data_IF_007846703434
#
_entry.id   IF_007846703434
#
_cell.length_a   1.000
_cell.length_b   1.000
_cell.length_c   1.000
_cell.angle_alpha   90.00
_cell.angle_beta   90.00
_cell.angle_gamma   90.00
#
_symmetry.space_group_name_H-M   'P 1'
#
loop_
_entity.id
_entity.type
_entity.pdbx_description
1 polymer ?
#
# COMPACT_ATOMS: atom_id res chain seq x y z
N UNK A 1 28.69 -44.22 -5.14
CA UNK A 1 27.50 -43.99 -5.69
C UNK A 1 27.99 -42.74 -6.17
N UNK A 2 26.76 -43.02 -7.52
CA UNK A 2 26.68 -41.22 -8.48
C UNK A 2 26.03 -40.69 -7.56
N UNK A 3 26.20 -39.30 -7.53
CA UNK A 3 25.57 -38.34 -6.39
C UNK A 3 24.19 -38.27 -7.00
N UNK A 4 22.84 -38.13 -6.64
CA UNK A 4 21.96 -37.69 -6.53
C UNK A 4 21.58 -36.88 -7.75
N UNK A 5 22.21 -35.94 -7.99
CA UNK A 5 22.50 -35.03 -8.58
C UNK A 5 22.88 -35.33 -10.42
N UNK A 6 24.04 -36.41 -10.21
CA UNK A 6 24.60 -37.07 -11.38
C UNK A 6 23.29 -37.74 -11.58
N UNK A 7 22.62 -38.64 -11.02
CA UNK A 7 21.66 -39.70 -11.29
C UNK A 7 20.28 -38.62 -12.00
N UNK A 8 20.33 -37.46 -11.48
CA UNK A 8 19.19 -36.67 -11.75
C UNK A 8 19.27 -36.26 -13.12
N UNK A 9 20.56 -35.47 -13.65
CA UNK A 9 20.94 -35.12 -14.74
C UNK A 9 21.11 -36.20 -16.10
N UNK A 10 22.08 -37.37 -15.88
CA UNK A 10 21.72 -38.19 -16.72
C UNK A 10 20.50 -38.88 -17.23
N UNK A 11 19.37 -39.33 -15.86
CA UNK A 11 17.72 -39.73 -16.05
C UNK A 11 16.66 -39.23 -16.38
N UNK A 12 16.82 -37.60 -16.22
CA UNK A 12 16.36 -36.53 -16.81
C UNK A 12 16.90 -35.50 -16.26
N UNK A 13 17.32 -35.20 -17.31
CA UNK A 13 18.16 -33.15 -17.64
C UNK A 13 16.75 -32.45 -17.54
N UNK A 14 15.54 -32.44 -18.43
CA UNK A 14 15.23 -31.05 -17.92
C UNK A 14 14.34 -31.11 -16.78
N UNK A 15 14.36 -32.04 -15.62
CA UNK A 15 13.87 -31.83 -14.42
C UNK A 15 15.27 -31.93 -13.10
N UNK A 16 16.50 -31.84 -14.18
CA UNK A 16 17.27 -31.58 -13.56
C UNK A 16 17.87 -29.72 -13.41
N UNK A 17 17.90 -29.34 -15.23
CA UNK A 17 18.27 -27.91 -15.41
C UNK A 17 17.16 -26.97 -14.64
N UNK A 18 15.72 -27.55 -14.39
CA UNK A 18 14.47 -26.70 -13.62
C UNK A 18 15.18 -27.08 -12.37
N UNK A 19 15.01 -27.56 -11.72
CA UNK A 19 15.60 -27.73 -10.05
C UNK A 19 17.02 -26.60 -10.05
N UNK A 20 17.70 -26.82 -10.93
CA UNK A 20 19.11 -26.36 -10.43
C UNK A 20 18.96 -24.81 -10.78
N UNK A 21 18.28 -24.45 -11.85
CA UNK A 21 17.60 -22.82 -12.45
C UNK A 21 16.89 -22.81 -11.25
N UNK A 22 16.01 -23.56 -10.61
CA UNK A 22 15.18 -22.77 -9.83
C UNK A 22 15.84 -22.15 -8.39
N UNK A 23 16.54 -23.08 -7.88
CA UNK A 23 17.79 -22.96 -6.93
C UNK A 23 18.63 -21.51 -7.01
N UNK A 24 18.91 -21.69 -8.12
CA UNK A 24 20.01 -20.38 -8.49
C UNK A 24 19.59 -18.95 -8.90
N UNK A 25 18.09 -19.41 -8.82
CA UNK A 25 17.31 -18.18 -9.47
C UNK A 25 15.72 -18.64 -8.80
N UNK A 26 15.55 -18.10 -7.76
CA UNK A 26 14.11 -18.26 -7.53
C UNK A 26 13.10 -17.21 -7.49
N UNK A 27 12.08 -17.67 -7.69
CA UNK A 27 11.29 -16.82 -8.07
C UNK A 27 10.60 -16.00 -6.64
N UNK A 28 11.13 -14.50 -7.06
CA UNK A 28 10.60 -13.79 -6.57
C UNK A 28 9.38 -13.00 -6.62
N UNK A 29 7.84 -12.33 -5.90
CA UNK A 29 7.23 -11.94 -6.37
C UNK A 29 7.09 -10.57 -5.42
N UNK A 30 7.76 -10.89 -4.35
CA UNK A 30 7.57 -9.48 -3.00
C UNK A 30 8.65 -8.69 -3.55
N UNK A 31 8.81 -7.75 -2.08
CA UNK A 31 9.79 -6.30 -2.36
C UNK A 31 10.32 -6.50 -0.96
N UNK A 32 10.51 -7.70 -0.28
CA UNK A 32 11.56 -8.36 0.56
C UNK A 32 12.73 -9.14 0.24
N UNK A 33 12.51 -9.16 -1.17
CA UNK A 33 13.69 -10.30 -1.62
C UNK A 33 13.27 -11.91 -1.26
N UNK A 34 12.14 -12.15 -0.67
CA UNK A 34 11.90 -13.53 -0.15
C UNK A 34 11.22 -14.79 -1.27
N UNK A 35 11.93 -15.80 -1.45
CA UNK A 35 11.83 -16.45 -2.53
C UNK A 35 10.27 -17.43 -2.13
N UNK A 36 9.89 -17.84 -2.94
CA UNK A 36 8.26 -18.26 -3.02
C UNK A 36 8.44 -19.17 -2.16
N UNK A 37 9.14 -20.29 -2.31
CA UNK A 37 9.04 -22.19 -1.48
C UNK A 37 9.46 -21.77 -0.35
N UNK A 38 10.15 -20.52 0.26
CA UNK A 38 9.98 -19.95 1.66
C UNK A 38 8.73 -18.68 2.09
N UNK A 39 7.87 -18.62 1.35
CA UNK A 39 6.79 -17.42 2.11
C UNK A 39 5.94 -18.24 2.94
N UNK A 40 5.59 -19.29 2.51
CA UNK A 40 4.77 -19.58 3.10
C UNK A 40 5.19 -20.54 4.91
N UNK A 41 5.89 -20.82 4.73
CA UNK A 41 6.48 -21.27 6.09
C UNK A 41 6.94 -20.57 7.22
N UNK A 42 7.58 -18.90 6.21
CA UNK A 42 7.53 -17.79 7.33
C UNK A 42 6.49 -17.21 7.68
N UNK A 43 5.59 -17.21 6.73
CA UNK A 43 3.99 -16.60 7.25
C UNK A 43 3.50 -17.45 8.48
N UNK A 44 3.40 -18.51 8.37
CA UNK A 44 3.11 -19.54 9.33
C UNK A 44 3.76 -19.87 10.62
N UNK A 45 5.18 -19.38 10.25
CA UNK A 45 5.85 -18.96 12.01
C UNK A 45 5.79 -17.78 12.65
N UNK A 46 5.52 -17.10 11.45
CA UNK A 46 5.14 -15.01 12.44
C UNK A 46 4.24 -15.29 12.95
N UNK A 47 3.04 -16.06 12.42
CA UNK A 47 1.74 -16.22 13.16
C UNK A 47 2.01 -17.09 14.38
N UNK A 48 1.91 -18.09 14.55
CA UNK A 48 2.34 -19.05 15.48
C UNK A 48 3.18 -18.03 16.57
N UNK A 49 4.03 -17.30 16.36
CA UNK A 49 4.80 -16.43 17.68
C UNK A 49 3.67 -15.66 18.61
N UNK A 50 2.87 -14.96 17.57
CA UNK A 50 1.36 -14.12 18.32
C UNK A 50 0.05 -14.85 18.88
N UNK A 51 0.04 -16.47 18.65
CA UNK A 51 -1.16 -17.01 18.58
C UNK A 51 -1.61 -16.85 20.25
N UNK A 52 -0.60 -16.90 21.06
CA UNK A 52 -1.01 -17.17 22.80
C UNK A 52 -1.30 -15.49 23.48
N UNK A 53 -1.15 -14.43 22.72
CA UNK A 53 -1.32 -13.22 23.00
C UNK A 53 -2.67 -12.48 22.79
N UNK A 54 -3.77 -12.67 23.11
CA UNK A 54 -5.10 -11.46 22.81
C UNK A 54 -4.51 -10.21 23.09
N UNK A 55 -5.09 -10.17 21.78
CA UNK A 55 -4.81 -8.13 20.71
C UNK A 55 -6.29 -7.51 21.12
N UNK A 56 -6.56 -6.90 22.38
CA UNK A 56 -8.06 -6.12 22.47
C UNK A 56 -7.72 -4.74 21.81
N UNK A 57 -6.91 -4.11 21.02
CA UNK A 57 -6.79 -3.30 20.41
C UNK A 57 -8.14 -2.94 19.68
N UNK A 58 -8.70 -1.99 19.55
CA UNK A 58 -10.08 -1.24 18.75
C UNK A 58 -9.17 -0.77 17.14
N UNK A 59 -9.37 -1.55 16.30
CA UNK A 59 -8.55 -0.80 15.10
C UNK A 59 -9.52 -0.76 13.78
N UNK A 60 -9.22 0.85 13.51
CA UNK A 60 -9.77 0.85 12.36
C UNK A 60 -8.73 0.89 11.05
N UNK A 61 -9.87 1.12 9.96
CA UNK A 61 -9.40 0.82 8.53
C UNK A 61 -9.41 2.17 7.77
N UNK A 62 -8.78 2.81 7.22
CA UNK A 62 -8.82 4.65 6.43
C UNK A 62 -8.35 3.96 4.94
N UNK A 63 -8.94 4.47 4.12
CA UNK A 63 -8.96 4.72 2.75
C UNK A 63 -8.75 6.10 2.11
N UNK A 64 -7.98 6.46 0.86
CA UNK A 64 -7.83 7.17 0.06
C UNK A 64 -8.86 6.99 -0.99
N UNK A 65 -9.69 7.67 -1.87
CA UNK A 65 -9.71 7.55 -2.53
C UNK A 65 -10.93 8.37 -3.51
N UNK A 66 -10.80 8.54 -4.74
CA UNK A 66 -11.28 9.46 -5.64
C UNK A 66 -12.03 8.63 -7.08
N UNK A 67 -13.22 9.08 -7.52
CA UNK A 67 -13.49 9.05 -8.41
C UNK A 67 -13.15 9.60 -9.94
N UNK A 68 -12.36 9.38 -10.73
CA UNK A 68 -12.31 10.32 -12.26
C UNK A 68 -13.52 10.16 -13.04
N UNK A 69 -14.01 9.69 -12.62
CA UNK A 69 -15.59 9.57 -13.46
C UNK A 69 -16.22 10.53 -13.56
N UNK A 70 -16.20 11.12 -12.10
CA UNK A 70 -17.36 12.35 -11.85
C UNK A 70 -16.57 13.37 -12.71
N UNK A 71 -17.53 14.08 -12.97
CA UNK A 71 -17.59 15.52 -14.31
C UNK A 71 -17.59 16.39 -13.03
N UNK A 72 -18.10 16.35 -12.62
CA UNK A 72 -17.60 17.73 -11.77
C UNK A 72 -16.42 17.59 -10.36
N UNK A 73 -15.64 16.65 -10.51
CA UNK A 73 -14.69 16.22 -9.49
C UNK A 73 -13.59 16.42 -10.65
N UNK A 74 -13.51 15.86 -11.81
CA UNK A 74 -12.77 16.27 -13.42
C UNK A 74 -12.74 17.71 -13.79
N UNK A 75 -13.76 18.46 -13.93
CA UNK A 75 -14.19 19.86 -14.26
C UNK A 75 -13.21 20.80 -13.32
N UNK A 76 -13.70 20.84 -11.81
CA UNK A 76 -12.53 21.34 -10.69
C UNK A 76 -11.41 20.59 -10.71
N UNK A 77 -10.86 20.12 -11.13
CA UNK A 77 -9.43 19.35 -11.33
C UNK A 77 -8.54 19.95 -12.69
N UNK A 78 -9.70 19.87 -13.84
CA UNK A 78 -8.84 20.70 -15.07
C UNK A 78 -9.04 22.17 -14.93
N UNK A 79 -9.68 22.85 -14.00
CA UNK A 79 -9.96 24.08 -13.68
C UNK A 79 -8.18 24.44 -13.02
N UNK A 80 -7.80 23.67 -12.21
CA UNK A 80 -6.86 24.17 -11.18
C UNK A 80 -5.66 23.72 -12.13
N UNK A 81 -5.69 22.41 -12.61
CA UNK A 81 -4.68 21.80 -13.56
C UNK A 81 -3.81 23.23 -14.88
N UNK A 82 -5.13 23.83 -15.40
CA UNK A 82 -4.69 24.88 -16.69
C UNK A 82 -3.82 26.18 -15.85
N UNK A 83 -3.94 26.39 -14.34
CA UNK A 83 -3.68 27.21 -13.86
C UNK A 83 -2.22 27.33 -13.45
N UNK A 84 -1.69 26.18 -13.69
CA UNK A 84 0.04 25.59 -13.29
C UNK A 84 0.73 26.09 -14.71
N UNK A 85 1.37 26.95 -14.61
CA UNK A 85 2.34 27.98 -15.43
C UNK A 85 3.97 27.21 -16.06
N UNK A 86 4.39 26.30 -14.88
CA UNK A 86 5.50 25.39 -15.45
C UNK A 86 4.85 23.97 -14.96
N UNK A 87 5.26 22.68 -15.52
CA UNK A 87 5.21 21.57 -15.79
C UNK A 87 5.34 21.05 -13.89
N UNK A 88 4.03 20.84 -13.40
CA UNK A 88 4.11 19.99 -12.23
C UNK A 88 5.01 18.62 -12.13
N UNK A 89 5.72 18.19 -11.26
CA UNK A 89 6.39 17.10 -10.99
C UNK A 89 5.86 15.87 -12.16
N UNK A 90 6.96 14.98 -12.36
CA UNK A 90 6.67 14.36 -13.44
C UNK A 90 5.39 12.99 -13.05
N UNK A 91 4.43 12.97 -13.86
CA UNK A 91 3.06 12.01 -13.75
C UNK A 91 2.25 12.74 -12.80
N UNK A 92 2.20 13.66 -12.17
CA UNK A 92 1.51 14.56 -11.40
C UNK A 92 -0.01 14.57 -11.80
N UNK A 93 -0.28 14.78 -13.31
CA UNK A 93 -1.15 14.46 -13.85
C UNK A 93 -1.77 13.29 -14.52
N UNK A 94 -1.07 12.60 -14.71
CA UNK A 94 -0.93 11.07 -14.90
C UNK A 94 -2.50 10.29 -14.92
N UNK A 95 -3.68 10.05 -16.05
CA UNK A 95 -4.41 9.44 -15.86
C UNK A 95 -4.97 8.72 -15.32
N UNK A 96 -3.84 7.36 -14.80
CA UNK A 96 -3.97 6.19 -14.50
C UNK A 96 -3.56 6.50 -12.90
N UNK A 97 -3.44 7.62 -12.00
CA UNK A 97 -3.98 7.99 -10.54
C UNK A 97 -4.85 8.05 -10.54
N UNK A 98 -5.57 8.16 -11.07
CA UNK A 98 -7.46 8.53 -10.82
C UNK A 98 -8.44 7.42 -11.39
N UNK A 99 -7.97 6.41 -11.89
CA UNK A 99 -8.82 5.36 -13.03
C UNK A 99 -9.23 4.79 -11.74
N UNK A 100 -10.82 4.83 -12.04
CA UNK A 100 -11.41 3.56 -10.91
C UNK A 100 -11.69 2.39 -11.85
N UNK A 101 -11.82 1.32 -11.52
CA UNK A 101 -11.84 -0.32 -11.92
C UNK A 101 -12.58 -1.04 -11.06
N UNK A 102 -13.40 -0.43 -9.39
CA UNK A 102 -13.71 -0.86 -8.39
C UNK A 102 -12.82 -1.65 -7.82
N UNK A 103 -11.59 -0.89 -7.91
CA UNK A 103 -10.53 -2.04 -6.79
C UNK A 103 -10.83 -1.95 -5.31
N UNK A 104 -11.47 -0.46 -5.29
CA UNK A 104 -11.81 -0.12 -3.68
C UNK A 104 -13.00 -1.22 -3.75
N UNK A 105 -13.95 -1.48 -4.34
CA UNK A 105 -14.69 -2.90 -3.72
C UNK A 105 -14.40 -3.66 -3.16
N UNK A 106 -13.38 -4.34 -4.06
CA UNK A 106 -12.56 -5.32 -3.90
C UNK A 106 -11.82 -5.08 -2.42
N UNK A 107 -10.69 -4.46 -2.55
CA UNK A 107 -10.03 -3.94 -0.99
C UNK A 107 -11.15 -4.23 -0.06
N UNK A 108 -12.11 -3.26 -0.36
CA UNK A 108 -13.05 -3.69 1.08
C UNK A 108 -13.85 -4.79 1.37
N UNK A 109 -14.01 -5.27 -0.07
CA UNK A 109 -14.37 -6.83 0.27
C UNK A 109 -13.19 -8.12 1.32
N UNK A 110 -11.99 -7.50 0.90
CA UNK A 110 -10.76 -8.34 1.02
C UNK A 110 -10.82 -7.99 2.78
N UNK A 111 -11.11 -6.72 2.83
CA UNK A 111 -10.87 -6.46 4.41
C UNK A 111 -11.56 -7.06 5.13
N UNK A 112 -13.27 -7.26 4.64
CA UNK A 112 -14.71 -7.69 5.66
C UNK A 112 -14.27 -9.28 5.08
N UNK A 113 -13.74 -9.89 4.33
CA UNK A 113 -13.34 -11.53 4.09
C UNK A 113 -12.41 -11.92 5.34
N UNK A 114 -11.09 -11.25 5.19
CA UNK A 114 -9.91 -11.75 5.96
C UNK A 114 -9.57 -11.02 7.09
N UNK A 115 -10.01 -10.01 7.41
CA UNK A 115 -9.78 -9.04 8.82
C UNK A 115 -10.99 -8.27 8.97
N UNK A 116 -11.95 -9.06 9.35
CA UNK A 116 -13.44 -8.87 10.37
C UNK A 116 -13.75 -8.26 11.51
N UNK A 117 -12.60 -8.59 11.96
CA UNK A 117 -12.26 -7.85 13.58
C UNK A 117 -12.27 -5.89 13.23
N UNK A 118 -12.03 -5.71 12.27
CA UNK A 118 -12.19 -4.19 11.93
C UNK A 118 -13.23 -4.01 12.70
N UNK A 119 -13.06 -2.08 13.03
CA UNK A 119 -14.40 -1.94 13.88
C UNK A 119 -15.03 -0.87 12.44
N UNK A 120 -14.42 0.64 12.06
CA UNK A 120 -14.77 1.21 11.31
C UNK A 120 -14.22 0.57 9.89
N UNK A 121 -14.22 0.94 9.12
CA UNK A 121 -13.68 1.51 7.25
C UNK A 121 -14.63 3.31 7.14
N UNK A 122 -13.44 4.04 7.29
CA UNK A 122 -13.46 5.25 6.81
C UNK A 122 -13.03 5.42 5.16
N UNK A 123 -13.92 6.44 4.20
CA UNK A 123 -13.48 6.05 3.21
C UNK A 123 -13.12 7.52 3.27
N UNK A 124 -12.23 8.02 2.86
CA UNK A 124 -11.88 9.80 2.72
C UNK A 124 -11.71 10.09 1.46
N UNK A 125 -12.62 11.26 0.75
CA UNK A 125 -13.03 11.31 -0.42
C UNK A 125 -13.29 12.70 -0.96
N UNK A 126 -13.49 13.40 -1.99
CA UNK A 126 -13.50 14.65 -2.46
C UNK A 126 -15.02 14.93 -2.64
N UNK A 127 -15.87 14.88 -1.64
CA UNK A 127 -17.58 15.13 -1.86
C UNK A 127 -18.25 13.82 -2.61
N UNK A 128 -17.71 12.65 -2.90
CA UNK A 128 -17.66 12.01 -3.86
C UNK A 128 -18.95 10.20 -3.24
N UNK A 129 -19.29 9.11 -3.18
CA UNK A 129 -19.44 7.70 -2.78
C UNK A 129 -19.50 6.91 -3.57
N UNK A 130 -18.86 5.81 -3.52
CA UNK A 130 -18.73 4.60 -4.37
C UNK A 130 -20.40 3.99 -4.66
N UNK A 131 -20.28 3.84 -6.24
CA UNK A 131 -21.60 3.40 -6.35
C UNK A 131 -21.93 2.30 -5.44
N UNK A 132 -21.27 0.88 -5.11
CA UNK A 132 -21.83 0.24 -4.50
C UNK A 132 -21.78 0.36 -2.95
N UNK A 133 -21.52 1.99 -2.78
CA UNK A 133 -21.71 1.89 -1.14
C UNK A 133 -22.89 2.07 -0.54
N UNK A 134 -24.10 2.69 -1.62
CA UNK A 134 -25.46 2.85 -1.38
C UNK A 134 -26.25 1.82 -1.87
N UNK A 135 -25.53 0.82 -2.05
CA UNK A 135 -26.17 -0.61 -2.83
C UNK A 135 -26.15 -1.74 -1.48
N UNK A 136 -24.77 -1.96 -1.15
CA UNK A 136 -24.53 -2.77 0.05
C UNK A 136 -24.86 -2.36 1.08
N UNK A 137 -24.68 -0.64 1.67
CA UNK A 137 -25.06 -0.18 2.77
C UNK A 137 -24.74 -1.06 4.45
N UNK A 138 -23.17 -1.37 3.97
CA UNK A 138 -22.42 -2.04 5.18
C UNK A 138 -22.17 -0.47 6.49
N UNK A 139 -22.63 -1.43 7.86
CA UNK A 139 -22.95 -0.39 8.67
C UNK A 139 -21.23 -0.11 9.19
N UNK A 140 -20.35 -0.82 8.45
CA UNK A 140 -19.28 -0.44 9.10
C UNK A 140 -18.24 0.36 8.24
N UNK A 141 -18.72 0.85 7.08
CA UNK A 141 -18.14 1.65 5.81
C UNK A 141 -18.54 3.34 6.30
N UNK A 142 -17.84 4.06 6.44
CA UNK A 142 -18.08 5.44 7.36
C UNK A 142 -17.51 6.64 5.85
N UNK A 143 -17.94 7.04 4.89
CA UNK A 143 -17.23 8.28 3.89
C UNK A 143 -17.60 9.79 4.81
N UNK A 144 -16.32 9.82 4.75
CA UNK A 144 -15.40 11.14 5.11
C UNK A 144 -14.90 12.30 3.94
N UNK A 145 -15.85 13.30 4.02
CA UNK A 145 -15.79 14.12 3.03
C UNK A 145 -13.93 14.97 3.34
N UNK A 146 -13.10 15.36 2.34
CA UNK A 146 -11.92 15.89 3.04
C UNK A 146 -12.13 17.13 3.65
N UNK A 147 -13.08 18.20 3.43
CA UNK A 147 -13.46 18.91 3.99
C UNK A 147 -13.75 18.95 6.00
N UNK A 148 -13.75 17.73 5.73
CA UNK A 148 -13.92 17.14 7.77
C UNK A 148 -12.50 16.94 8.30
N UNK A 149 -11.69 17.22 7.66
CA UNK A 149 -9.68 16.12 7.86
C UNK A 149 -9.27 18.04 7.45
N UNK A 150 -8.88 18.35 6.14
CA UNK A 150 -8.79 19.29 5.80
C UNK A 150 -9.12 20.76 6.02
N UNK A 151 -8.02 22.02 6.50
CA UNK A 151 -8.80 22.88 6.66
C UNK A 151 -9.26 23.86 5.59
N UNK A 152 -10.09 24.54 5.14
CA UNK A 152 -10.92 25.22 3.99
C UNK A 152 -9.62 25.80 2.98
N UNK A 153 -8.61 27.09 3.75
CA UNK A 153 -7.62 27.37 2.60
C UNK A 153 -6.91 26.37 2.14
N UNK A 154 -6.99 25.05 2.44
CA UNK A 154 -5.37 23.93 1.67
C UNK A 154 -7.01 23.44 0.71
N UNK A 155 -8.14 23.95 0.40
CA UNK A 155 -9.17 23.10 0.13
C UNK A 155 -8.98 23.86 -1.75
N UNK A 156 -9.59 23.28 -2.94
CA UNK A 156 -9.75 21.83 -3.16
C UNK A 156 -7.93 21.44 -3.36
N UNK A 157 -8.00 19.86 -2.67
CA UNK A 157 -6.66 19.32 -3.09
C UNK A 157 -7.00 18.03 -4.09
N UNK A 158 -6.18 17.87 -5.10
CA UNK A 158 -6.03 16.48 -5.70
C UNK A 158 -4.78 16.05 -5.41
N UNK A 159 -3.95 16.31 -4.55
CA UNK A 159 -2.56 15.81 -3.73
C UNK A 159 -3.08 14.82 -2.89
N UNK A 160 -2.78 13.62 -2.97
CA UNK A 160 -2.73 12.52 -1.90
C UNK A 160 -1.84 12.65 -1.00
N UNK A 161 -0.34 13.12 -0.78
CA UNK A 161 0.15 14.15 -0.12
C UNK A 161 -0.42 14.89 1.17
N UNK A 162 -1.18 16.01 0.93
CA UNK A 162 -2.10 16.69 1.54
C UNK A 162 -3.27 15.88 2.20
N UNK A 163 -3.66 14.93 1.14
CA UNK A 163 -4.80 14.42 2.14
C UNK A 163 -4.44 13.47 3.20
N UNK A 164 -3.24 12.74 2.88
CA UNK A 164 -2.33 11.91 3.78
C UNK A 164 -1.76 12.31 5.12
N UNK A 165 -1.55 13.64 4.91
CA UNK A 165 -1.32 14.55 6.07
C UNK A 165 -2.55 14.33 7.16
N UNK A 166 -3.51 14.68 6.97
CA UNK A 166 -4.51 14.99 7.78
C UNK A 166 -5.29 13.78 7.90
N UNK A 167 -5.18 12.68 7.60
CA UNK A 167 -6.07 11.38 7.88
C UNK A 167 -6.38 11.41 9.48
N UNK A 168 -5.64 11.65 9.79
CA UNK A 168 -5.77 11.14 11.51
C UNK A 168 -6.68 12.26 12.57
N UNK A 169 -7.05 12.96 11.83
CA UNK A 169 -8.01 14.20 12.32
C UNK A 169 -9.58 13.54 12.03
N UNK A 170 -9.80 12.20 11.39
CA UNK A 170 -11.04 12.20 11.08
C UNK A 170 -11.55 12.00 12.52
N UNK A 171 -12.80 12.24 12.40
CA UNK A 171 -13.54 12.29 13.84
C UNK A 171 -14.04 10.64 13.66
N UNK A 172 -13.57 10.16 15.54
CA UNK A 172 -14.06 9.22 16.29
C UNK A 172 -13.16 7.56 15.37
N UNK A 173 -12.29 8.36 14.59
CA UNK A 173 -10.97 7.62 14.28
C UNK A 173 -10.08 6.94 15.78
N UNK A 174 -10.06 5.77 15.58
CA UNK A 174 -9.16 4.84 17.00
C UNK A 174 -8.07 5.42 17.55
N UNK A 175 -7.36 5.09 18.14
CA UNK A 175 -6.04 5.25 18.23
C UNK A 175 -4.93 4.31 17.52
N UNK A 176 -5.84 3.47 16.95
CA UNK A 176 -4.60 2.17 15.93
C UNK A 176 -5.90 2.43 14.70
N UNK A 177 -5.18 2.36 13.83
CA UNK A 177 -5.73 2.51 12.35
C UNK A 177 -4.64 1.74 11.03
N UNK A 178 -5.16 1.56 10.38
CA UNK A 178 -3.87 1.09 9.36
C UNK A 178 -5.03 1.62 7.98
N UNK A 179 -4.07 2.62 7.48
CA UNK A 179 -4.16 3.00 6.47
C UNK A 179 -4.09 2.02 4.92
N UNK A 180 -4.82 2.20 4.12
CA UNK A 180 -5.19 1.43 2.97
C UNK A 180 -5.11 2.95 1.37
N UNK A 181 -3.93 2.43 0.62
CA UNK A 181 -4.42 2.88 -1.17
C UNK A 181 -5.68 1.78 -1.64
N UNK A 182 -6.51 2.43 -2.12
CA UNK A 182 -7.45 1.41 -3.28
C UNK A 182 -7.11 0.41 -3.59
N UNK A 183 -5.93 0.02 -4.23
CA UNK A 183 -5.49 -1.06 -4.66
C UNK A 183 -4.37 -2.13 -4.19
N UNK A 184 -4.43 -2.05 -2.96
CA UNK A 184 -4.15 -3.26 -1.99
C UNK A 184 -5.08 -4.12 -1.19
N UNK A 185 -4.87 -4.87 -1.30
CA UNK A 185 -5.60 -6.32 -0.72
C UNK A 185 -5.29 -6.96 -0.06
N UNK A 186 -5.95 -7.54 0.83
CA UNK A 186 -6.31 -8.45 1.63
C UNK A 186 -5.63 -10.01 1.24
N UNK A 187 -4.84 -10.57 0.83
CA UNK A 187 -5.06 -12.13 0.32
C UNK A 187 -5.18 -12.95 1.02
N UNK A 188 -5.37 -12.95 2.59
CA UNK A 188 -5.22 -14.09 3.62
C UNK A 188 -5.72 -13.68 5.02
N UNK A 189 -6.29 -14.87 5.83
CA UNK A 189 -6.79 -14.42 6.96
C UNK A 189 -5.47 -13.48 7.76
N UNK A 190 -6.05 -12.48 8.42
CA UNK A 190 -4.62 -12.06 9.18
C UNK A 190 -4.90 -11.43 10.75
N UNK A 191 -4.51 -11.94 11.58
CA UNK A 191 -4.99 -11.66 13.19
C UNK A 191 -4.49 -10.28 13.23
N UNK A 192 -4.73 -8.97 14.12
CA UNK A 192 -4.51 -8.23 14.77
C UNK A 192 -2.98 -8.10 14.75
N UNK A 193 -2.22 -9.01 15.20
CA UNK A 193 -0.78 -8.60 15.58
C UNK A 193 0.00 -8.80 14.59
N UNK A 194 -0.47 -9.00 13.50
CA UNK A 194 0.44 -8.77 12.33
C UNK A 194 0.34 -7.13 11.62
N UNK A 195 -0.75 -6.69 12.03
CA UNK A 195 -0.84 -5.26 12.25
C UNK A 195 -0.15 -4.03 13.32
N UNK A 196 -0.40 -4.53 14.53
CA UNK A 196 -0.41 -3.78 15.98
C UNK A 196 0.32 -5.12 17.19
N UNK A 197 1.04 -5.12 17.40
CA UNK A 197 1.60 -6.45 18.80
C UNK A 197 0.54 -5.54 19.86
N UNK A 198 0.03 -6.80 20.81
CA UNK A 198 -0.65 -6.53 22.06
C UNK A 198 -0.38 -5.36 22.81
N UNK A 199 0.88 -5.25 22.76
CA UNK A 199 1.30 -4.10 23.86
C UNK A 199 1.30 -2.58 22.69
N UNK A 200 0.69 -2.65 21.78
CA UNK A 200 0.69 -1.20 21.32
C UNK A 200 1.68 -1.12 20.01
N UNK A 201 2.38 -1.46 19.66
CA UNK A 201 3.73 -1.41 18.87
C UNK A 201 3.13 -1.26 17.31
N UNK A 202 3.13 -0.69 16.62
CA UNK A 202 2.82 -1.07 15.36
C UNK A 202 4.26 -1.23 14.58
N UNK A 203 3.30 -2.57 13.56
CA UNK A 203 4.13 -3.41 12.32
C UNK A 203 4.59 -2.44 11.46
N UNK A 204 6.12 -2.19 11.34
CA UNK A 204 6.85 -1.47 9.98
C UNK A 204 7.23 -2.62 8.88
N UNK A 205 6.70 -2.42 7.97
CA UNK A 205 7.18 -3.56 6.95
C UNK A 205 7.95 -2.65 5.71
N UNK A 206 9.47 -2.69 6.20
CA UNK A 206 10.58 -2.69 5.44
C UNK A 206 10.40 -3.00 4.10
N UNK A 207 10.78 -2.43 3.05
CA UNK A 207 11.36 -3.76 1.58
C UNK A 207 12.88 -3.64 1.38
N UNK A 208 13.47 -4.29 1.09
CA UNK A 208 15.00 -4.79 0.33
C UNK A 208 15.13 -3.36 0.12
N UNK A 209 14.75 -2.20 -0.91
CA UNK A 209 15.41 -0.79 -1.86
C UNK A 209 15.81 0.04 -0.85
N UNK A 210 16.96 0.48 -1.75
CA UNK A 210 17.29 2.14 -0.84
C UNK A 210 16.50 3.10 -1.68
N UNK A 211 16.43 4.14 -0.49
CA UNK A 211 16.30 5.42 -1.24
C UNK A 211 17.48 5.93 -1.95
N UNK A 212 18.74 5.92 -1.27
CA UNK A 212 20.12 6.15 -1.98
C UNK A 212 20.46 5.38 -3.33
N UNK A 213 19.86 3.90 -3.50
CA UNK A 213 20.36 3.32 -4.68
C UNK A 213 18.72 4.28 -5.77
N UNK A 214 17.80 4.13 -5.46
CA UNK A 214 16.93 4.96 -6.31
C UNK A 214 17.28 6.57 -7.08
N UNK A 215 17.83 7.07 -5.83
CA UNK A 215 18.21 8.57 -6.38
C UNK A 215 19.37 8.35 -7.17
N UNK A 216 19.85 7.26 -7.07
CA UNK A 216 21.21 7.30 -7.75
C UNK A 216 20.90 6.71 -9.34
N UNK A 217 19.70 6.05 -9.84
CA UNK A 217 18.91 5.75 -11.02
C UNK A 217 19.06 7.22 -11.91
N UNK A 218 18.80 8.43 -11.15
CA UNK A 218 18.21 9.47 -12.05
C UNK A 218 16.94 9.74 -12.04
N UNK A 219 16.17 9.34 -11.73
CA UNK A 219 14.55 9.05 -11.83
C UNK A 219 13.97 9.90 -10.20
N UNK A 220 14.01 11.12 -10.88
CA UNK A 220 13.29 11.42 -9.45
C UNK A 220 12.07 11.82 -9.45
N UNK A 221 11.21 10.92 -8.29
CA UNK A 221 9.61 11.06 -8.74
C UNK A 221 9.10 11.81 -7.58
N UNK A 222 7.78 12.42 -7.65
CA UNK A 222 7.29 13.23 -5.91
C UNK A 222 7.69 12.36 -5.06
N UNK A 223 6.89 11.31 -4.72
CA UNK A 223 7.26 9.93 -3.79
C UNK A 223 8.49 9.50 -3.89
N UNK A 224 9.23 9.18 -4.24
CA UNK A 224 10.95 9.53 -3.94
C UNK A 224 11.58 11.05 -3.17
N UNK A 225 11.07 12.12 -3.84
CA UNK A 225 11.52 13.14 -2.95
C UNK A 225 11.03 13.78 -1.73
N UNK A 226 9.31 13.12 -1.68
CA UNK A 226 8.72 13.26 -0.17
C UNK A 226 9.78 11.94 0.86
N UNK A 227 9.63 11.01 0.43
CA UNK A 227 10.54 9.78 0.97
C UNK A 227 11.74 10.33 1.40
N UNK A 228 12.91 11.01 0.69
CA UNK A 228 14.08 11.39 1.15
C UNK A 228 13.87 12.83 1.92
N UNK A 229 13.07 13.08 1.81
CA UNK A 229 12.92 14.69 2.87
C UNK A 229 12.55 14.20 4.40
N UNK A 230 11.50 13.16 4.10
CA UNK A 230 11.26 12.77 5.44
C UNK A 230 12.39 12.15 5.99
N UNK A 231 13.09 11.41 5.26
CA UNK A 231 14.35 10.37 6.39
C UNK A 231 15.20 11.64 6.58
N UNK A 232 15.53 12.56 5.52
CA UNK A 232 16.34 14.06 6.25
C UNK A 232 15.87 14.75 7.40
N UNK A 233 14.76 14.97 7.94
CA UNK A 233 13.89 15.75 8.72
C UNK A 233 13.86 14.72 10.03
N UNK A 234 14.01 13.31 9.51
CA UNK A 234 14.07 11.66 10.67
C UNK A 234 15.38 12.30 11.60
N UNK A 235 15.86 12.66 10.59
CA UNK A 235 17.92 11.92 10.61
C UNK A 235 18.17 13.50 11.73
N UNK A 236 17.55 14.60 11.14
CA UNK A 236 18.40 15.86 11.53
C UNK A 236 17.69 15.97 13.27
N UNK A 237 16.29 14.97 13.04
CA UNK A 237 15.81 14.95 14.95
C UNK A 237 15.95 13.61 15.76
N UNK A 238 16.43 12.82 15.12
CA UNK A 238 16.65 11.94 15.90
C UNK A 238 18.47 10.82 15.71
N UNK A 239 19.33 11.47 14.64
CA UNK A 239 20.37 11.07 14.48
C UNK A 239 20.22 9.35 13.41
N UNK A 240 18.96 9.46 13.51
CA UNK A 240 18.72 8.16 12.41
C UNK A 240 18.22 8.11 11.11
N UNK A 241 19.38 7.61 10.29
CA UNK A 241 19.17 7.75 8.92
C UNK A 241 18.63 6.41 8.18
N UNK A 242 17.39 7.23 7.64
CA UNK A 242 16.12 6.24 7.23
C UNK A 242 16.75 5.88 5.55
N UNK A 243 17.07 4.68 4.94
CA UNK A 243 17.91 4.30 3.88
C UNK A 243 16.51 3.41 3.04
N UNK A 244 15.79 2.76 3.59
CA UNK A 244 14.58 1.94 3.30
C UNK A 244 12.98 2.27 3.24
N UNK A 245 12.71 1.88 2.28
CA UNK A 245 11.05 2.69 1.40
C UNK A 245 10.62 1.06 2.43
N UNK A 246 9.30 1.70 2.65
CA UNK A 246 8.17 0.71 2.93
C UNK A 246 8.05 -0.44 1.84
N UNK A 247 7.19 -1.68 2.27
CA UNK A 247 6.66 -2.29 1.44
C UNK A 247 5.01 -1.99 0.95
N UNK A 248 5.34 -1.86 -0.35
CA UNK A 248 3.68 -1.02 -1.17
C UNK A 248 2.62 -1.84 -0.68
N UNK A 249 2.12 -1.91 0.51
CA UNK A 249 1.33 -2.22 1.25
C UNK A 249 0.40 -1.72 1.84
N UNK A 250 -0.86 -2.12 3.12
CA UNK A 250 -1.31 -1.55 3.75
C UNK A 250 -0.03 -1.10 5.04
N UNK A 251 -0.64 0.31 5.79
CA UNK A 251 0.34 0.73 6.63
C UNK A 251 -0.30 0.94 8.32
N UNK A 252 -0.05 0.26 9.15
CA UNK A 252 -0.08 0.32 10.62
C UNK A 252 0.16 1.41 10.85
N UNK A 253 -0.60 2.29 11.53
CA UNK A 253 -0.58 3.83 12.08
C UNK A 253 -0.84 3.83 13.38
N UNK A 254 -0.62 5.13 14.11
CA UNK A 254 -0.59 5.35 15.88
C UNK A 254 -1.49 7.14 15.35
N UNK A 255 -2.93 7.39 15.86
CA UNK A 255 -3.04 8.60 15.89
C UNK A 255 -2.24 9.36 17.02
N UNK A 256 -1.54 9.07 18.22
CA UNK A 256 -1.06 9.54 18.94
C UNK A 256 0.49 9.85 18.15
N UNK A 257 1.12 8.99 17.56
CA UNK A 257 2.21 9.49 16.30
C UNK A 257 2.10 10.10 15.22
N UNK A 258 0.72 10.46 14.58
CA UNK A 258 0.70 11.20 13.68
C UNK A 258 0.56 12.70 14.36
N UNK A 259 -0.36 12.78 15.21
CA UNK A 259 -0.14 14.31 16.27
C UNK A 259 1.28 15.02 16.76
N UNK A 260 1.95 13.74 17.25
CA UNK A 260 3.56 14.62 17.34
C UNK A 260 4.15 14.69 16.33
N UNK A 261 3.82 14.01 14.94
CA UNK A 261 4.67 14.65 14.00
C UNK A 261 4.61 15.95 13.39
N UNK A 262 2.51 15.58 13.62
CA UNK A 262 2.77 17.09 13.23
C UNK A 262 2.58 18.82 14.45
N UNK A 263 2.68 17.90 15.38
CA UNK A 263 3.45 18.99 16.38
C UNK A 263 5.18 19.15 16.25
N UNK A 264 5.97 18.43 15.71
CA UNK A 264 7.21 18.14 15.69
C UNK A 264 7.50 19.29 14.30
N UNK A 265 6.80 18.79 13.45
CA UNK A 265 7.43 19.17 12.22
C UNK A 265 5.99 20.49 11.33
N UNK A 266 5.59 20.96 11.99
CA UNK A 266 4.37 21.77 11.62
C UNK A 266 4.61 22.54 10.50
N UNK A 267 5.58 23.39 10.92
CA UNK A 267 5.98 24.29 9.81
C UNK A 267 6.43 23.65 8.37
N UNK A 268 7.57 22.48 8.39
CA UNK A 268 7.16 21.58 7.01
C UNK A 268 6.17 20.80 6.45
N UNK A 269 5.31 20.69 7.16
CA UNK A 269 4.07 19.85 6.71
C UNK A 269 3.41 21.30 5.91
N UNK A 270 2.92 22.78 6.88
CA UNK A 270 2.25 23.79 6.31
C UNK A 270 3.00 23.72 4.90
N UNK A 271 4.18 24.07 4.90
CA UNK A 271 4.68 24.19 3.71
C UNK A 271 4.12 23.70 2.47
N UNK A 272 3.59 22.95 2.42
CA UNK A 272 3.23 21.99 1.38
C UNK A 272 1.31 21.86 1.22
N UNK A 273 0.66 21.92 1.99
CA UNK A 273 -0.93 21.87 2.24
C UNK A 273 -1.42 22.64 1.52
N UNK A 274 -0.55 23.23 0.96
CA UNK A 274 -1.15 24.45 -0.79
C UNK A 274 -1.23 23.86 -1.28
N UNK A 275 -0.53 23.08 -2.00
CA UNK A 275 -0.20 22.36 -3.26
C UNK A 275 -1.38 21.58 -3.50
N UNK A 276 -1.88 22.11 -4.54
CA UNK A 276 -2.89 21.19 -5.21
C UNK A 276 -2.91 20.03 -5.81
N UNK A 277 -1.66 19.87 -6.52
CA UNK A 277 -1.11 18.33 -6.95
C UNK A 277 0.52 18.33 -6.50
N UNK A 278 0.80 16.96 -6.41
CA UNK A 278 2.34 16.37 -5.76
C UNK A 278 3.14 17.06 -6.48
N UNK A 279 4.42 17.77 -5.75
CA UNK A 279 5.54 18.21 -5.81
C UNK A 279 6.51 17.93 -5.28
N UNK A 280 7.89 17.92 -5.78
CA UNK A 280 8.83 17.59 -4.87
C UNK A 280 9.19 18.35 -3.92
N UNK A 281 7.97 19.01 -3.15
CA UNK A 281 8.02 20.12 -2.08
C UNK A 281 7.51 19.34 -0.78
N UNK A 282 6.92 18.06 -1.69
CA UNK A 282 5.89 17.39 -0.35
C UNK A 282 6.35 16.54 0.72
N UNK A 283 5.93 16.29 1.64
CA UNK A 283 6.09 14.96 2.77
C UNK A 283 5.50 14.02 2.32
N UNK A 284 5.80 12.75 2.60
CA UNK A 284 4.74 11.60 2.57
C UNK A 284 4.86 11.26 3.76
N UNK A 285 3.07 11.36 3.79
CA UNK A 285 3.26 11.25 6.02
C UNK A 285 2.76 9.80 6.34
N UNK A 286 1.89 9.44 5.64
CA UNK A 286 0.77 7.90 5.53
C UNK A 286 2.09 6.79 5.59
N UNK A 287 2.73 6.78 4.32
CA UNK A 287 3.26 5.74 3.96
C UNK A 287 4.92 5.53 3.84
N UNK A 288 5.29 6.13 4.87
CA UNK A 288 6.91 7.00 5.24
C UNK A 288 7.14 7.58 6.34
N UNK A 289 6.76 9.12 6.53
CA UNK A 289 7.44 9.52 8.07
C UNK A 289 6.94 9.30 8.98
N UNK A 290 5.61 9.17 9.45
CA UNK A 290 5.12 8.59 10.46
C UNK A 290 5.24 7.15 11.07
N UNK A 291 5.31 6.03 9.77
CA UNK A 291 5.62 4.75 10.01
C UNK A 291 6.88 4.96 10.61
N UNK A 292 7.92 5.33 10.14
CA UNK A 292 9.43 5.55 10.38
C UNK A 292 9.88 6.42 11.61
N UNK A 293 9.13 7.33 12.14
CA UNK A 293 9.00 8.25 13.25
C UNK A 293 8.56 7.97 14.21
N UNK A 294 7.05 6.73 14.38
CA UNK A 294 7.12 5.26 14.95
C UNK A 294 8.07 4.58 15.45
N UNK A 295 9.36 4.74 14.60
CA UNK A 295 10.14 3.13 14.64
C UNK A 295 11.26 4.30 15.57
N UNK A 296 11.64 5.07 15.46
CA UNK A 296 12.91 5.67 15.90
C UNK A 296 12.14 6.06 17.64
N UNK A 297 10.90 6.51 17.33
CA UNK A 297 10.16 6.96 18.72
C UNK A 297 10.04 5.06 19.79
N UNK A 298 10.60 4.11 19.44
CA UNK A 298 10.08 2.72 19.95
C UNK A 298 8.15 2.35 19.98
N UNK A 299 7.77 3.07 18.79
CA UNK A 299 6.93 3.01 18.85
C UNK A 299 6.07 2.03 17.78
N UNK A 300 7.27 1.46 17.01
CA UNK A 300 6.87 0.38 15.68
C UNK A 300 8.13 -0.13 16.09
N UNK A 301 7.67 -1.53 15.31
CA UNK A 301 8.81 -2.91 15.43
C UNK A 301 8.93 -2.94 13.78
N UNK A 302 9.97 -3.78 13.53
CA UNK A 302 10.13 -4.11 12.17
C UNK A 302 9.34 -5.19 12.13
N UNK A 303 8.47 -5.77 11.22
CA UNK A 303 7.54 -7.22 10.78
C UNK A 303 7.96 -7.58 9.03
N UNK A 304 7.55 -8.57 9.20
CA UNK A 304 7.06 -9.28 7.63
C UNK A 304 5.99 -9.30 7.02
N UNK A 305 6.03 -8.32 5.88
CA UNK A 305 4.61 -8.53 4.99
C UNK A 305 5.74 -8.92 3.46
N UNK A 306 4.77 -9.89 3.44
CA UNK A 306 5.18 -10.89 2.17
C UNK A 306 3.81 -9.91 1.06
N UNK A 307 4.27 -9.01 0.59
CA UNK A 307 3.31 -8.47 -0.20
C UNK A 307 3.18 -8.59 -1.92
N UNK A 308 2.59 -8.91 -3.10
CA UNK A 308 3.07 -8.88 -4.23
C UNK A 308 2.62 -7.62 -5.05
N UNK A 309 3.43 -6.78 -5.16
CA UNK A 309 3.16 -5.73 -5.86
C UNK A 309 3.81 -5.71 -7.18
N UNK A 310 2.77 -5.33 -8.32
CA UNK A 310 2.65 -5.53 -9.88
C UNK A 310 1.94 -4.56 -10.30
N UNK A 311 2.31 -4.04 -11.72
CA UNK A 311 1.96 -3.16 -12.73
C UNK A 311 0.46 -3.82 -13.22
N UNK A 312 -0.38 -4.05 -13.24
CA UNK A 312 -1.73 -4.39 -13.85
C UNK A 312 -1.59 -4.13 -15.58
N UNK A 313 -0.70 -2.96 -16.08
CA UNK A 313 -0.27 -2.91 -17.31
C UNK A 313 0.43 -3.34 -17.72
N UNK A 314 2.00 -4.06 -17.01
CA UNK A 314 2.53 -4.99 -17.16
C UNK A 314 2.13 -6.31 -17.89
N UNK A 315 2.97 -6.90 -19.25
CA UNK A 315 2.94 -8.39 -19.59
C UNK A 315 2.84 -9.50 -18.66
N UNK A 316 3.67 -8.94 -17.15
CA UNK A 316 3.91 -9.92 -16.04
C UNK A 316 2.86 -10.05 -15.00
N UNK A 317 1.72 -8.84 -15.28
CA UNK A 317 1.09 -9.00 -14.50
C UNK A 317 0.16 -10.70 -14.41
N UNK A 318 -0.39 -11.23 -15.38
CA UNK A 318 -0.94 -12.23 -15.95
C UNK A 318 -0.36 -13.44 -15.15
N UNK A 319 1.39 -13.40 -14.62
CA UNK A 319 1.87 -14.61 -14.22
C UNK A 319 1.45 -13.83 -12.83
N UNK A 320 1.43 -12.81 -12.40
CA UNK A 320 0.87 -12.45 -10.58
C UNK A 320 -0.32 -13.07 -10.39
N UNK A 321 -1.54 -12.46 -11.10
CA UNK A 321 -3.01 -13.03 -10.99
C UNK A 321 -2.92 -14.88 -11.13
N UNK A 322 -2.34 -15.59 -12.08
CA UNK A 322 -1.73 -17.12 -12.09
C UNK A 322 -1.65 -17.55 -10.90
N UNK A 323 -0.10 -16.79 -9.85
CA UNK A 323 0.68 -17.27 -9.01
C UNK A 323 -0.25 -16.94 -7.74
N UNK A 324 -1.48 -16.13 -7.70
CA UNK A 324 -2.09 -15.71 -6.46
C UNK A 324 -3.45 -16.75 -6.12
N UNK A 325 -3.78 -17.35 -7.93
CA UNK A 325 -4.94 -18.18 -7.55
C UNK A 325 -4.65 -19.46 -7.34
N UNK A 326 -3.17 -19.66 -8.03
CA UNK A 326 -2.82 -21.02 -7.50
C UNK A 326 -2.37 -21.00 -5.75
N UNK A 327 -1.74 -20.26 -4.88
CA UNK A 327 -1.05 -19.95 -4.18
C UNK A 327 -2.53 -19.97 -2.87
N UNK A 328 -3.67 -19.09 -3.33
CA UNK A 328 -4.98 -19.09 -2.57
C UNK A 328 -5.70 -20.39 -2.76
N UNK A 329 -5.85 -21.60 -3.63
CA UNK A 329 -6.13 -23.16 -3.62
C UNK A 329 -5.03 -23.66 -2.99
N UNK A 330 -3.94 -23.38 -2.87
CA UNK A 330 -3.08 -24.39 -1.39
C UNK A 330 -2.87 -23.85 -0.45
N UNK A 331 -3.83 -22.61 0.14
CA UNK A 331 -4.01 -22.15 1.43
C UNK A 331 -2.42 -21.54 1.90
N UNK A 332 -1.73 -21.08 0.91
CA UNK A 332 -0.39 -20.61 0.81
C UNK A 332 -0.45 -19.30 -0.05
N UNK A 333 -1.46 -18.36 0.18
CA UNK A 333 -1.56 -17.04 -0.02
C UNK A 333 -0.91 -16.06 0.18
N UNK A 334 0.01 -14.96 -0.23
CA UNK A 334 0.92 -13.73 0.51
C UNK A 334 -0.45 -13.61 1.48
N UNK A 335 0.51 -12.42 2.59
CA UNK A 335 -0.51 -11.63 3.29
C UNK A 335 -1.05 -10.93 2.54
N UNK A 336 -0.78 -9.99 1.66
CA UNK A 336 -1.26 -8.75 0.38
C UNK A 336 -1.03 -8.92 -0.68
N UNK A 337 -1.55 -8.31 -1.50
CA UNK A 337 -1.37 -8.06 -3.01
C UNK A 337 -1.97 -6.73 -3.17
N UNK A 338 -0.39 -5.44 -4.01
CA UNK A 338 -1.60 -4.44 -4.64
C UNK A 338 -0.77 -4.42 -5.99
N UNK A 339 -2.44 -4.23 -7.04
CA UNK A 339 -2.35 -4.18 -8.03
C UNK A 339 -2.25 -2.68 -8.62
N UNK A 340 -0.87 -1.69 -8.93
CA UNK A 340 -0.95 -0.78 -9.35
C UNK A 340 -1.43 -0.27 -10.29
N UNK A 341 -1.92 0.69 -11.02
CA UNK A 341 -2.44 1.31 -12.21
C UNK A 341 -1.01 2.39 -12.18
N UNK A 342 -0.30 2.10 -13.18
CA UNK A 342 1.13 3.69 -13.55
C UNK A 342 1.29 3.31 -14.46
N UNK A 343 1.63 4.29 -15.61
CA UNK A 343 1.41 4.10 -17.00
C UNK A 343 3.49 4.23 -17.35
N UNK A 344 3.38 3.21 -18.10
CA UNK A 344 5.12 2.98 -18.77
C UNK A 344 4.91 3.21 -19.42
N UNK A 345 6.52 3.47 -20.52
CA UNK A 345 6.44 3.79 -22.01
C UNK A 345 6.38 2.42 -22.84
N UNK A 346 5.70 1.08 -22.40
CA UNK A 346 5.59 0.11 -22.86
C UNK A 346 4.34 -0.17 -23.41
N UNK A 347 4.39 -0.80 -24.80
CA UNK A 347 3.13 -1.17 -25.06
C UNK A 347 2.04 -2.04 -23.76
N UNK A 348 0.82 -1.84 -24.07
CA UNK A 348 0.13 -2.38 -22.94
C UNK A 348 -0.88 -3.21 -23.18
N UNK A 349 -1.18 -4.36 -22.55
CA UNK A 349 -2.44 -5.36 -22.98
C UNK A 349 -3.70 -4.66 -23.19
N UNK A 350 -4.36 -4.69 -24.24
CA UNK A 350 -5.59 -4.02 -24.76
C UNK A 350 -6.73 -4.35 -23.12
N UNK A 351 -6.54 -5.89 -23.02
CA UNK A 351 -7.65 -6.47 -21.88
C UNK A 351 -7.28 -6.40 -20.66
N UNK A 352 -6.10 -5.62 -19.76
CA UNK A 352 -5.43 -5.42 -18.99
C UNK A 352 -6.69 -5.20 -17.46
N UNK A 353 -7.89 -4.20 -17.89
CA UNK A 353 -8.97 -4.10 -17.05
C UNK A 353 -10.00 -4.61 -16.55
N UNK A 354 -10.40 -5.62 -17.72
CA UNK A 354 -11.01 -7.34 -17.90
C UNK A 354 -10.26 -8.26 -16.96
N UNK A 355 -9.28 -8.29 -17.34
CA UNK A 355 -8.09 -8.90 -16.40
C UNK A 355 -8.21 -8.69 -14.99
N UNK A 356 -8.16 -7.68 -14.47
CA UNK A 356 -8.03 -7.13 -12.97
C UNK A 356 -9.12 -7.08 -13.05
N UNK A 357 -10.75 -6.95 -13.30
CA UNK A 357 -11.62 -7.40 -12.84
C UNK A 357 -12.07 -8.50 -12.63
N UNK A 358 -11.75 -9.51 -13.51
CA UNK A 358 -12.04 -10.67 -13.04
C UNK A 358 -11.43 -11.70 -11.99
N UNK A 359 -9.97 -10.91 -12.24
CA UNK A 359 -9.40 -11.71 -11.12
C UNK A 359 -9.96 -11.73 -9.65
N UNK A 360 -10.01 -10.15 -9.87
CA UNK A 360 -10.38 -9.59 -8.02
C UNK A 360 -11.40 -10.48 -7.91
N UNK A 361 -12.58 -10.45 -8.72
CA UNK A 361 -14.04 -11.03 -8.85
C UNK A 361 -13.61 -12.74 -8.25
N UNK A 362 -12.96 -13.67 -9.47
CA UNK A 362 -12.00 -15.14 -8.83
C UNK A 362 -11.98 -14.61 -7.86
N UNK A 363 -10.93 -14.25 -7.26
CA UNK A 363 -10.16 -13.84 -5.82
C UNK A 363 -11.11 -13.79 -4.65
N UNK A 364 -12.05 -12.58 -4.51
CA UNK A 364 -12.78 -12.16 -3.40
C UNK A 364 -14.33 -13.06 -3.48
N UNK A 365 -14.74 -13.56 -4.71
CA UNK A 365 -16.27 -13.90 -4.78
C UNK A 365 -16.40 -14.85 -3.51
N UNK A 366 -17.75 -14.86 -2.48
CA UNK A 366 -18.41 -15.27 -1.56
C UNK A 366 -18.56 -16.94 -2.11
N UNK A 367 -17.53 -17.30 -1.50
CA UNK A 367 -18.62 -18.82 -1.37
C UNK A 367 -19.72 -19.01 -0.96
N UNK A 368 -21.05 -18.86 -2.10
CA UNK A 368 -22.67 -19.24 -1.85
C UNK A 368 -22.84 -20.20 -0.85
#
# INVERSE_FOLDING_TARGET
MLSRKIKKFLKSPPLFFKDYLNKKYPTIRNEIDCPEELQDILIKSDLKLNDNLENKLIIDVVFTWVDDSDEKWMDKKNLYAQQIKKPTASYALDKARFTNHNELLYSVKSILKHIPWVNKIYIVTDNQSPKWYNIEKNKKVIIVDHKEIIPEEYLPTFNSHVIEANIHKINNLSEYFIYFNDDVFVARDLPKNHFFESNGLASLYTSQKKLSLMKAKGVLTPTLTASLKSSELINLKTSFLVDSPLVHTYVPLRKSMYNEVWDEFELEIKSFLSNKFRTYNDLNLATFFVPWFSYTKGMASIKRDICYYFNIRSKSARSYYKALKELKIKGQAPHSFCANDFNTENEHPENYIETLTESLENYYQVEK
#
